data_IF_565783023814
#
_entry.id   IF_565783023814
#
_cell.length_a   1.000
_cell.length_b   1.000
_cell.length_c   1.000
_cell.angle_alpha   90.00
_cell.angle_beta   90.00
_cell.angle_gamma   90.00
#
_symmetry.space_group_name_H-M   'P 1'
#
loop_
_entity.id
_entity.type
_entity.pdbx_description
1 polymer ?
#
# COMPACT_ATOMS: atom_id res chain seq x y z
N UNK A 1 -6.38 -11.28 13.23
CA UNK A 1 -7.27 -10.69 14.48
C UNK A 1 -6.89 -9.74 14.96
N UNK A 2 -7.91 -8.90 16.06
CA UNK A 2 -7.59 -7.94 15.85
C UNK A 2 -7.13 -8.25 17.71
N UNK A 3 -5.79 -7.98 17.64
CA UNK A 3 -5.00 -8.46 19.28
C UNK A 3 -5.17 -7.27 20.15
N UNK A 4 -5.89 -8.30 21.23
CA UNK A 4 -5.57 -7.27 22.47
C UNK A 4 -4.69 -6.16 23.23
N UNK A 5 -3.19 -6.61 22.18
CA UNK A 5 -2.28 -6.10 22.44
C UNK A 5 -2.14 -4.69 21.57
N UNK A 6 -2.75 -4.43 21.04
CA UNK A 6 -3.08 -3.35 19.56
C UNK A 6 -3.67 -2.44 20.31
N UNK A 7 -2.96 -1.64 21.48
CA UNK A 7 -4.18 -0.45 22.04
C UNK A 7 -3.78 1.14 21.30
N UNK A 8 -3.15 1.14 20.22
CA UNK A 8 -2.90 2.43 19.30
C UNK A 8 -4.37 2.34 18.49
N UNK A 9 -4.81 3.58 18.10
CA UNK A 9 -5.49 3.85 16.94
C UNK A 9 -4.95 3.58 15.29
N UNK A 10 -3.33 3.85 15.10
CA UNK A 10 -2.48 3.83 14.08
C UNK A 10 -2.06 2.43 13.92
N UNK A 11 -2.07 1.99 12.97
CA UNK A 11 -1.19 0.14 12.85
C UNK A 11 -0.41 0.67 11.87
N UNK A 12 1.05 0.49 12.21
CA UNK A 12 2.05 0.14 10.76
C UNK A 12 2.09 -1.47 10.61
N UNK A 13 1.73 -1.61 9.32
CA UNK A 13 2.23 -2.86 8.98
C UNK A 13 3.08 -2.59 7.83
N UNK A 14 4.02 -3.70 8.37
CA UNK A 14 5.44 -3.37 7.43
C UNK A 14 5.95 -5.21 7.06
N UNK A 15 6.05 -5.54 6.12
CA UNK A 15 6.74 -6.77 5.61
C UNK A 15 8.33 -6.91 5.91
N UNK A 16 8.74 -8.40 6.18
CA UNK A 16 9.85 -8.39 7.01
C UNK A 16 10.62 -8.17 5.53
N UNK A 17 10.82 -7.62 4.46
CA UNK A 17 11.77 -7.42 3.56
C UNK A 17 11.94 -5.89 3.16
N UNK A 18 11.22 -5.01 3.76
CA UNK A 18 10.69 -3.53 3.66
C UNK A 18 12.04 -2.90 4.58
N UNK A 19 12.85 -1.95 3.91
CA UNK A 19 13.46 -1.44 4.72
C UNK A 19 12.97 0.19 4.80
N UNK A 20 12.86 0.94 5.51
CA UNK A 20 12.11 1.89 5.97
C UNK A 20 12.94 2.65 6.72
N UNK A 21 13.50 4.49 6.33
CA UNK A 21 13.88 4.92 7.77
C UNK A 21 13.29 5.76 8.90
N UNK A 22 13.52 6.04 9.71
CA UNK A 22 13.03 6.88 10.77
C UNK A 22 12.09 8.25 10.44
N UNK A 23 12.89 8.62 9.66
CA UNK A 23 12.18 10.11 8.63
C UNK A 23 11.30 9.35 7.75
N UNK A 24 10.91 8.48 7.36
CA UNK A 24 9.69 8.23 6.49
C UNK A 24 8.93 7.28 7.12
N UNK A 25 9.00 6.67 7.94
CA UNK A 25 7.99 6.31 9.22
C UNK A 25 7.15 7.70 9.80
N UNK A 26 8.13 8.65 10.46
CA UNK A 26 7.66 9.64 10.92
C UNK A 26 6.62 10.52 9.88
N UNK A 27 7.38 10.41 8.74
CA UNK A 27 6.47 11.15 7.77
C UNK A 27 5.47 10.73 7.33
N UNK A 28 5.12 9.02 6.84
CA UNK A 28 3.98 8.71 6.90
C UNK A 28 2.75 9.03 8.12
N UNK A 29 3.42 8.28 9.40
CA UNK A 29 2.63 8.57 10.71
C UNK A 29 1.86 9.84 10.98
N UNK A 30 2.63 10.91 10.04
CA UNK A 30 2.31 12.57 10.37
C UNK A 30 1.08 12.51 9.19
N UNK A 31 1.32 12.16 8.17
CA UNK A 31 0.18 12.04 6.57
C UNK A 31 -0.92 11.08 7.93
N UNK A 32 -0.61 9.99 8.30
CA UNK A 32 -2.02 9.21 8.32
C UNK A 32 -2.99 9.35 9.06
N UNK A 33 -2.01 11.00 10.62
CA UNK A 33 -2.86 11.36 11.21
C UNK A 33 -3.57 12.35 10.79
N UNK A 34 -3.20 13.08 9.40
CA UNK A 34 -3.98 13.91 9.15
C UNK A 34 -5.14 13.57 8.14
N UNK A 35 -5.16 11.90 7.81
CA UNK A 35 -6.33 10.98 7.40
C UNK A 35 -6.35 9.78 8.22
N UNK A 36 -6.80 9.83 9.11
CA UNK A 36 -6.69 8.67 9.78
C UNK A 36 -7.40 7.54 9.06
N UNK A 37 -8.68 8.18 8.56
CA UNK A 37 -9.66 6.62 7.69
C UNK A 37 -9.02 6.29 6.49
N UNK A 38 -7.48 6.94 6.11
CA UNK A 38 -7.66 6.40 4.55
C UNK A 38 -6.20 5.38 5.09
N UNK A 39 -6.26 4.40 4.07
CA UNK A 39 -4.53 3.67 4.16
C UNK A 39 -3.64 4.57 3.75
N UNK A 40 -2.28 5.24 4.21
CA UNK A 40 -1.05 5.82 4.12
C UNK A 40 0.13 5.20 3.91
N UNK A 41 0.60 4.57 2.80
CA UNK A 41 1.78 4.16 2.93
C UNK A 41 2.18 4.30 1.26
N UNK A 42 3.59 3.62 1.16
CA UNK A 42 4.73 3.44 -0.06
C UNK A 42 4.20 2.77 -1.52
N UNK A 43 3.76 1.33 -1.51
CA UNK A 43 4.08 0.71 -2.97
C UNK A 43 2.86 1.22 -3.28
N UNK A 44 2.59 1.55 -4.68
CA UNK A 44 1.28 1.87 -5.54
C UNK A 44 0.89 0.68 -6.16
N UNK A 45 -0.35 0.46 -5.80
CA UNK A 45 -1.14 -0.88 -7.26
C UNK A 45 -2.44 -0.14 -7.85
N UNK A 46 -2.44 -0.37 -8.67
CA UNK A 46 -3.55 -0.56 -9.24
C UNK A 46 -4.73 -1.30 -9.84
N UNK A 47 -6.11 -1.46 -9.48
CA UNK A 47 -7.19 -2.26 -10.37
C UNK A 47 -7.19 -1.54 -11.85
N UNK A 48 -7.59 -2.48 -12.88
CA UNK A 48 -8.49 -1.54 -14.22
C UNK A 48 -9.49 -2.23 -14.60
N UNK A 49 -10.37 -1.36 -15.54
CA UNK A 49 -11.42 -2.83 -16.70
C UNK A 49 -10.35 -3.43 -17.90
N UNK A 50 -10.58 -4.62 -17.84
CA UNK A 50 -10.66 -5.75 -19.18
C UNK A 50 -11.63 -5.36 -20.14
N UNK A 51 -11.80 -4.44 -20.98
CA UNK A 51 -13.57 -4.78 -21.58
C UNK A 51 -13.37 -5.48 -22.31
N UNK A 52 -12.21 -6.08 -22.68
CA UNK A 52 -12.51 -7.96 -23.70
C UNK A 52 -13.00 -8.53 -23.10
N UNK A 53 -11.97 -9.32 -22.01
CA UNK A 53 -12.37 -9.80 -21.05
C UNK A 53 -13.87 -9.58 -20.18
N UNK A 54 -14.22 -8.86 -19.74
CA UNK A 54 -15.11 -8.04 -19.12
C UNK A 54 -14.74 -8.34 -17.34
N UNK A 55 -13.76 -8.21 -17.12
CA UNK A 55 -13.05 -8.66 -15.32
C UNK A 55 -12.09 -7.56 -15.07
N UNK A 56 -12.37 -7.53 -13.89
CA UNK A 56 -11.42 -6.27 -13.23
C UNK A 56 -10.12 -7.06 -13.31
N UNK A 57 -9.35 -6.26 -13.25
CA UNK A 57 -7.88 -5.54 -13.87
C UNK A 57 -7.14 -5.69 -12.26
N UNK A 58 -5.76 -6.51 -12.10
CA UNK A 58 -4.53 -5.92 -10.91
C UNK A 58 -3.34 -5.68 -11.97
N UNK A 59 -2.76 -4.97 -11.71
CA UNK A 59 -1.46 -4.29 -12.09
C UNK A 59 -0.40 -3.75 -11.13
N UNK A 60 0.96 -4.00 -11.38
CA UNK A 60 2.15 -3.49 -10.70
C UNK A 60 2.48 -2.60 -11.49
N UNK A 61 2.01 -2.03 -13.00
CA UNK A 61 2.87 -1.17 -13.69
C UNK A 61 2.73 0.36 -12.60
N UNK A 62 3.77 0.91 -13.25
CA UNK A 62 4.38 2.15 -12.77
C UNK A 62 3.49 3.27 -13.14
N UNK A 63 2.36 3.67 -12.78
CA UNK A 63 1.73 4.60 -13.48
C UNK A 63 1.42 5.87 -12.26
N UNK A 64 1.10 7.33 -12.76
CA UNK A 64 0.48 8.25 -12.27
C UNK A 64 -0.98 7.97 -11.07
N UNK A 65 -1.80 6.88 -11.70
CA UNK A 65 -2.55 6.54 -10.94
C UNK A 65 -2.78 4.99 -10.03
N UNK A 66 -3.36 5.32 -9.04
CA UNK A 66 -3.23 4.22 -8.44
C UNK A 66 -4.61 4.23 -7.51
N UNK A 67 -5.01 3.27 -7.24
CA UNK A 67 -6.24 2.72 -6.38
C UNK A 67 -5.85 1.34 -5.19
N UNK A 68 -4.84 1.37 -4.83
CA UNK A 68 -4.18 0.23 -4.03
C UNK A 68 -2.84 1.27 -3.26
N UNK A 69 -2.87 0.52 -2.49
CA UNK A 69 -1.49 0.63 -1.63
C UNK A 69 -1.12 -0.23 -0.70
N UNK A 70 -0.28 -1.36 -0.66
CA UNK A 70 0.13 -2.48 -0.24
C UNK A 70 0.38 -2.23 1.36
N UNK A 71 -0.19 -2.93 2.34
CA UNK A 71 -0.16 -2.96 3.57
C UNK A 71 0.93 -3.08 4.06
N UNK A 72 2.30 -3.94 3.23
CA UNK A 72 3.40 -4.48 3.39
C UNK A 72 4.38 -3.14 3.45
N UNK A 73 3.75 -2.46 3.78
CA UNK A 73 4.34 -0.48 4.66
C UNK A 73 2.84 0.63 4.02
N UNK A 74 2.65 0.48 4.87
CA UNK A 74 1.28 1.27 5.40
C UNK A 74 0.88 1.40 7.12
N UNK A 75 0.68 2.96 7.31
CA UNK A 75 -0.32 3.25 7.91
C UNK A 75 -1.86 2.86 7.62
N UNK A 76 -2.53 2.51 9.03
CA UNK A 76 -4.10 2.69 8.39
C UNK A 76 -4.82 2.25 10.13
N UNK A 77 -6.04 2.54 10.00
CA UNK A 77 -6.45 2.44 11.77
C UNK A 77 -7.17 1.14 12.26
N UNK A 78 -6.64 0.81 13.10
CA UNK A 78 -6.85 -0.27 13.99
C UNK A 78 -8.63 -0.70 13.63
N UNK A 79 -9.16 -0.16 13.54
CA UNK A 79 -10.83 -0.57 13.04
C UNK A 79 -11.13 -1.18 11.90
N UNK A 80 -10.11 -1.19 11.04
CA UNK A 80 -10.08 -1.61 9.70
C UNK A 80 -9.89 -3.17 9.90
N UNK A 81 -8.91 -3.79 10.55
CA UNK A 81 -8.92 -5.39 11.34
C UNK A 81 -9.78 -5.76 12.10
N UNK A 82 -10.43 -4.76 12.89
CA UNK A 82 -11.79 -5.34 13.26
C UNK A 82 -12.86 -6.02 12.35
N UNK A 83 -13.10 -4.61 11.14
CA UNK A 83 -13.98 -5.14 10.39
C UNK A 83 -13.35 -6.07 9.19
N UNK A 84 -12.41 -6.49 9.04
CA UNK A 84 -11.63 -7.20 8.32
C UNK A 84 -12.18 -8.97 9.10
N UNK A 85 -11.65 -9.27 10.25
CA UNK A 85 -12.25 -10.29 11.29
C UNK A 85 -13.64 -9.95 11.36
N UNK A 86 -14.23 -9.48 11.28
CA UNK A 86 -15.44 -9.58 12.19
C UNK A 86 -16.45 -9.30 11.24
N UNK A 87 -16.79 -8.26 10.51
CA UNK A 87 -17.14 -8.15 9.33
C UNK A 87 -17.33 -8.71 8.02
N UNK A 88 -15.75 -8.80 7.67
CA UNK A 88 -15.86 -9.44 5.74
C UNK A 88 -16.08 -11.17 6.24
N UNK A 89 -16.91 -12.14 5.41
CA UNK A 89 -17.35 -13.26 5.41
C UNK A 89 -16.50 -14.18 5.62
N UNK A 90 -16.53 -15.37 6.24
CA UNK A 90 -15.72 -16.47 6.50
C UNK A 90 -14.79 -16.87 5.13
N UNK A 91 -15.15 -16.78 4.04
CA UNK A 91 -15.22 -17.33 2.46
C UNK A 91 -14.15 -16.30 2.24
N UNK A 92 -14.22 -15.02 2.23
CA UNK A 92 -12.84 -14.27 1.71
C UNK A 92 -12.17 -14.29 2.32
N UNK A 93 -11.71 -14.18 3.76
CA UNK A 93 -10.89 -14.80 4.97
C UNK A 93 -9.81 -16.25 4.39
N UNK A 94 -10.69 -16.79 4.28
CA UNK A 94 -10.47 -18.44 4.14
C UNK A 94 -9.53 -18.31 2.73
N UNK A 95 -9.74 -17.37 1.42
CA UNK A 95 -9.26 -17.02 0.10
C UNK A 95 -7.73 -16.70 0.44
N UNK A 96 -7.95 -15.66 1.16
CA UNK A 96 -6.51 -14.98 1.85
C UNK A 96 -5.66 -15.55 2.38
N UNK A 97 -6.35 -16.56 3.55
CA UNK A 97 -5.74 -18.01 3.90
C UNK A 97 -5.13 -18.88 3.12
N UNK A 98 -5.77 -19.23 2.12
CA UNK A 98 -5.58 -20.43 1.43
C UNK A 98 -4.05 -19.92 0.15
N UNK A 99 -4.54 -18.58 -0.42
CA UNK A 99 -3.45 -18.06 -1.18
C UNK A 99 -2.03 -17.76 -0.69
N UNK A 100 -1.74 -17.17 1.09
CA UNK A 100 -1.40 -16.55 1.34
C UNK A 100 -0.64 -15.36 0.64
N UNK A 101 -1.44 -14.59 0.22
CA UNK A 101 -1.93 -13.20 -1.09
C UNK A 101 -2.91 -12.59 -0.36
N UNK A 102 -3.30 -11.17 -1.23
CA UNK A 102 -4.19 -10.32 -1.29
C UNK A 102 -5.09 -9.83 -0.27
N UNK A 103 -4.61 -10.34 1.11
CA UNK A 103 -4.81 -9.67 2.54
C UNK A 103 -4.58 -8.01 1.89
N UNK A 104 -3.18 -7.37 1.71
CA UNK A 104 -3.48 -5.73 0.90
C UNK A 104 -4.58 -5.76 0.23
N UNK A 105 -4.69 -6.53 -0.56
CA UNK A 105 -6.15 -5.98 -2.13
C UNK A 105 -7.18 -6.22 -0.97
N UNK A 106 -8.11 -6.94 -0.19
CA UNK A 106 -8.90 -6.84 0.67
C UNK A 106 -9.11 -5.75 1.52
N UNK A 107 -7.85 -5.48 1.95
CA UNK A 107 -8.12 -4.31 2.84
C UNK A 107 -8.06 -3.18 2.42
N UNK A 108 -7.89 -2.82 1.15
CA UNK A 108 -8.22 -1.29 0.23
C UNK A 108 -9.30 -1.57 -0.17
N UNK A 109 -10.00 -3.07 -0.90
CA UNK A 109 -11.41 -3.09 -1.12
C UNK A 109 -12.02 -2.60 0.51
N UNK A 110 -11.94 -3.30 1.36
CA UNK A 110 -12.84 -2.53 2.44
C UNK A 110 -12.78 -1.44 3.49
N UNK A 111 -11.27 -0.94 3.14
CA UNK A 111 -11.45 0.17 3.55
C UNK A 111 -12.21 1.61 2.92
N UNK A 112 -12.05 1.04 1.02
CA UNK A 112 -12.32 1.82 -0.07
C UNK A 112 -13.97 1.74 0.33
N UNK A 113 -14.53 0.66 0.74
CA UNK A 113 -15.81 0.37 0.34
C UNK A 113 -16.58 1.33 1.71
N UNK A 114 -16.17 1.23 2.59
CA UNK A 114 -16.31 2.24 4.00
C UNK A 114 -16.50 3.35 4.04
N UNK A 115 -15.14 3.81 3.98
CA UNK A 115 -14.76 5.47 3.25
C UNK A 115 -14.96 6.00 1.94
N UNK A 116 -15.70 5.27 1.45
CA UNK A 116 -15.46 5.94 -0.36
C UNK A 116 -14.51 6.73 -0.45
N UNK A 117 -12.88 6.66 -0.34
CA UNK A 117 -12.01 7.25 -0.66
C UNK A 117 -10.83 6.60 -1.58
N UNK A 118 -10.03 7.12 -1.53
CA UNK A 118 -8.79 6.29 -2.39
C UNK A 118 -7.85 6.26 -1.14
N UNK A 119 -6.44 4.96 -1.28
CA UNK A 119 -5.26 5.78 -0.48
C UNK A 119 -4.54 6.33 -0.75
N UNK A 120 -3.35 6.82 0.03
CA UNK A 120 -2.57 7.82 -0.09
C UNK A 120 -1.18 7.10 -0.41
N UNK A 121 -0.45 7.84 -1.42
CA UNK A 121 0.50 7.30 -1.55
C UNK A 121 1.62 8.52 -1.09
N UNK A 122 2.74 7.97 0.07
CA UNK A 122 3.97 8.92 -0.08
C UNK A 122 5.13 8.72 -0.44
N UNK A 123 5.83 9.58 -0.53
CA UNK A 123 7.19 9.75 -1.05
C UNK A 123 7.68 8.03 -0.91
N UNK A 124 8.55 7.76 -1.80
CA UNK A 124 9.33 6.66 -1.42
C UNK A 124 11.06 6.62 -2.09
N UNK A 125 11.87 6.82 -1.49
CA UNK A 125 12.96 6.36 -1.91
C UNK A 125 13.07 5.58 -3.04
N UNK A 126 14.18 5.24 -4.28
CA UNK A 126 14.24 4.38 -5.42
C UNK A 126 14.47 2.97 -4.89
N UNK A 127 14.71 3.05 -3.27
CA UNK A 127 15.28 1.40 -2.42
C UNK A 127 14.41 1.11 -1.39
N UNK A 128 13.44 0.12 -1.60
CA UNK A 128 12.44 0.02 -0.28
C UNK A 128 12.45 -1.56 -0.13
N UNK A 129 12.93 -2.62 -0.74
CA UNK A 129 13.35 -3.50 -0.61
C UNK A 129 14.60 -3.53 -0.46
N UNK A 130 14.99 -4.84 0.08
CA UNK A 130 16.92 -5.48 -0.05
C UNK A 130 16.63 -5.98 -1.47
N UNK A 131 17.66 -5.36 -2.30
CA UNK A 131 17.89 -6.22 -3.64
C UNK A 131 18.26 -8.00 -2.50
N UNK A 132 17.40 -9.29 -3.21
CA UNK A 132 17.81 -10.75 -2.62
C UNK A 132 19.33 -10.63 -3.14
N UNK A 133 20.36 -11.02 -2.28
CA UNK A 133 21.19 -12.09 -3.15
C UNK A 133 20.77 -12.61 -4.59
N UNK A 134 21.13 -12.66 -5.76
CA UNK A 134 20.56 -13.50 -6.53
C UNK A 134 20.32 -14.97 -6.33
N UNK A 135 20.52 -15.48 -5.03
CA UNK A 135 19.87 -16.51 -5.10
C UNK A 135 18.35 -17.14 -4.17
N UNK A 136 18.41 -15.22 -3.25
CA UNK A 136 17.02 -15.33 -2.58
C UNK A 136 15.81 -14.67 -3.80
N UNK A 137 16.28 -14.28 -4.88
CA UNK A 137 15.33 -13.68 -5.36
C UNK A 137 14.12 -14.74 -6.09
N UNK A 138 15.31 -16.02 -6.30
CA UNK A 138 14.44 -17.31 -6.81
C UNK A 138 13.64 -17.74 -6.17
N UNK A 139 13.00 -17.67 -4.98
CA UNK A 139 12.27 -17.91 -3.66
C UNK A 139 11.49 -17.10 -3.05
N UNK A 140 11.28 -15.48 -3.60
CA UNK A 140 10.15 -15.09 -3.14
C UNK A 140 9.31 -15.06 -3.91
N UNK A 141 8.19 -14.96 -3.16
CA UNK A 141 6.69 -15.33 -3.48
C UNK A 141 6.45 -14.39 -4.66
N UNK A 142 6.93 -12.94 -4.56
CA UNK A 142 6.44 -11.95 -6.05
C UNK A 142 7.08 -12.63 -7.17
N UNK A 143 7.79 -13.16 -7.40
CA UNK A 143 8.62 -13.72 -8.69
C UNK A 143 7.69 -14.61 -9.37
N UNK A 144 6.99 -15.55 -8.21
CA UNK A 144 6.04 -16.46 -8.90
C UNK A 144 4.97 -16.07 -10.14
N UNK A 145 5.24 -16.23 -11.45
CA UNK A 145 4.11 -15.93 -12.06
C UNK A 145 2.49 -16.44 -11.65
N UNK A 146 2.37 -17.16 -10.82
CA UNK A 146 0.87 -17.29 -10.70
C UNK A 146 0.48 -16.37 -9.12
N UNK A 147 2.09 -15.94 -8.48
CA UNK A 147 1.44 -14.85 -7.73
C UNK A 147 0.55 -13.29 -8.26
N UNK A 148 0.80 -13.07 -9.52
CA UNK A 148 0.25 -12.08 -10.11
C UNK A 148 -1.00 -12.76 -10.54
N UNK A 149 -1.81 -13.91 -11.09
CA UNK A 149 -2.64 -14.32 -11.40
C UNK A 149 -3.30 -14.99 -10.45
N UNK A 150 -3.03 -15.30 -9.24
CA UNK A 150 -3.92 -15.30 -8.04
C UNK A 150 -4.36 -13.61 -7.39
N UNK A 151 -3.37 -12.97 -7.68
CA UNK A 151 -3.98 -11.31 -7.30
C UNK A 151 -5.17 -10.83 -8.23
N UNK A 152 -5.15 -11.26 -9.66
CA UNK A 152 -6.16 -11.19 -10.53
C UNK A 152 -7.61 -11.66 -10.20
N UNK A 153 -7.65 -12.79 -9.90
CA UNK A 153 -8.70 -13.82 -8.93
C UNK A 153 -9.21 -12.93 -8.12
N UNK A 154 -8.26 -12.56 -7.10
CA UNK A 154 -9.02 -12.20 -5.70
C UNK A 154 -9.84 -10.81 -6.07
N UNK A 155 -8.90 -9.91 -6.87
CA UNK A 155 -10.09 -8.96 -7.38
C UNK A 155 -11.29 -8.96 -7.76
N UNK A 156 -11.31 -10.13 -8.41
CA UNK A 156 -12.97 -10.12 -9.44
C UNK A 156 -13.64 -10.94 -8.15
N UNK A 157 -13.60 -11.74 -7.16
CA UNK A 157 -13.97 -12.35 -6.55
C UNK A 157 -14.15 -11.69 -5.46
N UNK A 158 -13.58 -9.84 -4.57
CA UNK A 158 -13.97 -9.67 -3.55
C UNK A 158 -14.55 -8.42 -4.52
N UNK A 159 -14.87 -7.90 -6.09
CA UNK A 159 -15.77 -7.21 -6.40
C UNK A 159 -17.11 -8.22 -6.63
N UNK A 160 -17.22 -9.24 -6.66
CA UNK A 160 -18.42 -10.03 -6.91
C UNK A 160 -18.95 -9.73 -5.69
N UNK A 161 -18.65 -10.13 -4.62
CA UNK A 161 -18.65 -10.48 -3.08
C UNK A 161 -19.17 -8.91 -3.13
N UNK A 162 -18.43 -7.75 -3.12
CA UNK A 162 -19.12 -6.48 -2.60
C UNK A 162 -20.12 -6.35 -3.44
N UNK A 163 -20.58 -6.64 -4.75
CA UNK A 163 -21.49 -6.64 -5.49
C UNK A 163 -21.08 -5.10 -6.70
N UNK A 164 -19.92 -4.44 -6.38
CA UNK A 164 -19.12 -3.53 -7.33
C UNK A 164 -17.82 -3.34 -6.78
N UNK A 165 -17.23 -2.51 -7.99
CA UNK A 165 -15.93 -2.13 -7.48
C UNK A 165 -15.88 -0.91 -6.46
N UNK A 166 -15.00 -1.62 -5.37
CA UNK A 166 -15.32 -0.45 -4.42
C UNK A 166 -13.87 0.34 -4.32
N UNK A 167 -12.76 -0.12 -5.10
CA UNK A 167 -11.37 0.97 -4.85
C UNK A 167 -11.49 2.19 -5.79
N UNK A 168 -11.36 3.15 -5.47
CA UNK A 168 -10.75 4.58 -6.01
C UNK A 168 -9.71 4.97 -6.59
N UNK A 169 -9.87 5.50 -7.70
CA UNK A 169 -8.50 6.22 -8.05
C UNK A 169 -7.94 7.56 -7.75
N UNK A 170 -6.71 7.68 -7.44
CA UNK A 170 -6.04 8.62 -7.07
C UNK A 170 -5.12 8.88 -7.73
N UNK A 171 -4.46 10.19 -8.18
CA UNK A 171 -3.39 10.75 -8.28
C UNK A 171 -2.11 11.24 -7.49
N UNK A 172 -3.22 11.48 -6.10
CA UNK A 172 -2.27 11.97 -4.88
C UNK A 172 -1.26 11.75 -4.58
N UNK A 173 -0.29 12.46 -4.12
CA UNK A 173 1.21 11.62 -3.39
C UNK A 173 1.98 12.71 -2.66
N UNK A 174 1.97 12.28 -1.23
CA UNK A 174 2.48 13.71 -0.38
C UNK A 174 3.74 13.06 0.06
N UNK A 175 5.00 14.19 -0.45
CA UNK A 175 6.12 14.48 -0.28
C UNK A 175 6.52 15.17 0.90
N UNK A 176 7.75 14.80 2.02
CA UNK A 176 7.71 15.23 2.92
C UNK A 176 8.26 17.04 2.42
N UNK A 177 8.15 17.75 3.13
CA UNK A 177 8.52 19.00 2.97
C UNK A 177 9.86 18.74 3.13
N UNK A 178 11.08 19.80 2.36
CA UNK A 178 12.55 20.00 3.00
C UNK A 178 12.74 19.81 4.50
N UNK A 179 12.08 19.91 5.11
CA UNK A 179 12.71 20.15 6.80
C UNK A 179 13.60 19.13 7.34
N UNK A 180 14.88 19.48 7.55
CA UNK A 180 15.92 19.05 7.20
C UNK A 180 16.65 18.26 6.25
N UNK A 181 15.74 18.64 5.34
CA UNK A 181 17.13 18.34 3.74
C UNK A 181 18.23 19.35 4.00
N UNK A 182 19.47 18.45 3.57
CA UNK A 182 20.92 19.32 4.03
C UNK A 182 20.80 20.34 2.47
N UNK A 183 20.05 20.78 1.96
CA UNK A 183 20.06 21.76 1.31
C UNK A 183 20.47 23.17 1.50
N UNK A 184 20.22 23.52 3.05
CA UNK A 184 21.56 24.73 3.68
C UNK A 184 22.82 24.28 3.28
N UNK A 185 23.34 22.72 3.76
CA UNK A 185 24.65 22.55 3.86
C UNK A 185 25.28 22.15 2.51
N UNK A 186 24.19 21.81 1.45
CA UNK A 186 24.61 21.90 -0.25
C UNK A 186 24.63 23.27 -0.99
N UNK A 187 23.84 24.35 -0.44
CA UNK A 187 23.86 25.68 -0.48
C UNK A 187 25.32 26.39 -0.24
N UNK A 188 25.82 25.50 0.90
CA UNK A 188 27.32 26.26 1.77
C UNK A 188 27.80 25.60 1.03
N UNK A 189 28.26 24.50 -0.29
CA UNK A 189 28.89 23.84 -0.95
C UNK A 189 28.89 24.09 -2.31
N UNK A 190 28.40 25.04 -2.72
CA UNK A 190 27.88 25.74 -4.03
C UNK A 190 27.50 27.11 -3.81
N UNK A 191 28.09 27.97 -3.24
CA UNK A 191 28.37 29.31 -3.02
C UNK A 191 28.01 30.25 -4.64
N UNK A 192 28.78 29.70 -5.40
CA UNK A 192 28.85 30.39 -6.51
C UNK A 192 27.56 30.15 -7.82
N UNK A 193 26.38 29.54 -7.34
CA UNK A 193 25.72 28.96 -7.89
C UNK A 193 24.39 30.18 -8.11
N UNK A 194 24.44 30.98 -6.90
CA UNK A 194 23.68 32.23 -6.86
C UNK A 194 24.54 33.52 -7.27
N UNK A 195 25.07 33.70 -7.99
CA UNK A 195 25.95 34.80 -8.46
C UNK A 195 25.68 34.62 -10.01
N UNK A 196 24.87 34.11 -10.76
CA UNK A 196 24.02 34.32 -11.99
C UNK A 196 22.85 35.09 -12.25
#
# INVERSE_FOLDING_TARGET
>A
MPHVAIETEGVLSLDEDTVLLTSEVNFAFLVWRSFPERIVGYPPRSHFWDPVKQVWGYTSKWTNEYSIVLTGAAFYHRYYHHLFSQYLPPSLRAMVDRTSNCEDILMNFLVSSVTHLPPIKVAQRKQYKELPNLQGVKGAPWSNPEHFTQRQECVNAFASWFGYMPLVHSQLRLDPVLFKDQVSVLRKKYKDLERA
#
